data_IF_529000933810
#
_entry.id   IF_529000933810
#
_cell.length_a   1.000
_cell.length_b   1.000
_cell.length_c   1.000
_cell.angle_alpha   90.00
_cell.angle_beta   90.00
_cell.angle_gamma   90.00
#
_symmetry.space_group_name_H-M   'P 1'
#
loop_
_entity.id
_entity.type
_entity.pdbx_description
1 polymer ?
#
# COMPACT_ATOMS: atom_id res chain seq x y z
N UNK A 1 -6.61 -8.40 9.81
CA UNK A 1 -6.51 -7.58 8.81
C UNK A 1 -7.75 -6.81 9.19
N UNK A 2 -7.52 -5.26 9.40
CA UNK A 2 -8.89 -4.58 9.59
C UNK A 2 -9.74 -4.87 8.84
N UNK A 3 -10.87 -4.44 8.70
CA UNK A 3 -12.42 -4.97 7.94
C UNK A 3 -12.45 -3.78 6.67
N UNK A 4 -12.11 -2.43 6.74
CA UNK A 4 -12.13 -1.90 5.63
C UNK A 4 -11.38 -2.20 4.40
N UNK A 5 -10.04 -2.83 5.00
CA UNK A 5 -9.01 -3.58 3.97
C UNK A 5 -8.95 -4.98 3.39
N UNK A 6 -9.77 -5.46 4.26
CA UNK A 6 -10.50 -7.06 3.98
C UNK A 6 -12.21 -6.94 3.28
N UNK A 7 -13.09 -6.17 3.63
CA UNK A 7 -14.24 -6.15 2.81
C UNK A 7 -14.47 -5.66 1.24
N UNK A 8 -12.63 -4.86 1.45
CA UNK A 8 -12.67 -4.35 0.20
C UNK A 8 -11.15 -4.60 -1.00
N UNK A 9 -10.64 -5.82 -0.26
CA UNK A 9 -9.82 -6.54 -1.36
C UNK A 9 -9.58 -6.70 -2.61
N UNK A 10 -10.87 -7.13 -2.63
CA UNK A 10 -11.29 -7.23 -4.43
C UNK A 10 -11.07 -5.81 -5.31
N UNK A 11 -11.31 -4.54 -4.71
CA UNK A 11 -11.26 -3.28 -5.59
C UNK A 11 -9.99 -2.87 -5.41
N UNK A 12 -9.25 -3.56 -3.72
CA UNK A 12 -8.01 -2.48 -3.98
C UNK A 12 -7.01 -3.19 -4.90
N UNK A 13 -7.18 -4.73 -5.20
CA UNK A 13 -6.49 -5.72 -5.66
C UNK A 13 -6.64 -5.16 -7.72
N UNK A 14 -7.77 -4.77 -7.52
CA UNK A 14 -8.25 -3.86 -9.09
C UNK A 14 -7.80 -2.76 -9.77
N UNK A 15 -7.95 -1.86 -8.03
CA UNK A 15 -6.43 -0.73 -8.64
C UNK A 15 -5.36 -0.85 -8.92
N UNK A 16 -5.09 -1.86 -8.35
CA UNK A 16 -3.23 -2.47 -8.27
C UNK A 16 -2.91 -2.43 -9.69
N UNK A 17 -3.76 -3.63 -10.31
CA UNK A 17 -3.38 -4.09 -11.65
C UNK A 17 -3.53 -2.69 -12.95
N UNK A 18 -4.99 -1.66 -12.55
CA UNK A 18 -5.23 -0.54 -13.30
C UNK A 18 -3.92 0.47 -12.77
N UNK A 19 -3.64 0.45 -12.30
CA UNK A 19 -2.22 1.36 -12.28
C UNK A 19 -0.68 0.80 -12.18
N UNK A 20 -0.96 -0.75 -12.58
CA UNK A 20 0.49 -1.43 -12.84
C UNK A 20 1.14 -1.21 -11.75
N UNK A 21 0.64 -1.48 -10.64
CA UNK A 21 1.30 -1.80 -9.05
C UNK A 21 1.90 -3.40 -9.10
N UNK A 22 3.02 -3.36 -8.60
CA UNK A 22 3.84 -4.41 -8.57
C UNK A 22 3.57 -5.15 -7.16
N UNK A 23 3.28 -4.61 -6.48
CA UNK A 23 3.40 -4.99 -4.85
C UNK A 23 2.55 -4.15 -3.90
N UNK A 24 1.87 -4.30 -3.26
CA UNK A 24 0.98 -3.68 -2.24
C UNK A 24 0.95 -4.44 -1.06
N UNK A 25 1.38 -3.67 0.04
CA UNK A 25 1.55 -4.41 1.49
C UNK A 25 1.09 -3.39 2.48
N UNK A 26 -0.40 -3.65 3.50
CA UNK A 26 -0.62 -3.31 4.64
C UNK A 26 0.15 -3.22 5.96
N UNK A 27 0.32 -2.11 6.37
CA UNK A 27 1.55 -2.45 8.05
C UNK A 27 0.97 -1.64 8.96
N UNK A 28 1.87 -1.53 9.50
CA UNK A 28 2.10 -0.70 11.17
C UNK A 28 0.36 -1.18 11.90
N UNK A 29 0.17 -0.04 12.44
CA UNK A 29 -1.74 -0.14 12.95
C UNK A 29 -2.29 -0.60 12.83
N UNK A 30 -2.41 -0.41 10.95
CA UNK A 30 -3.34 -1.24 10.19
C UNK A 30 -3.27 -2.87 9.77
N UNK A 31 -2.15 -3.57 10.36
CA UNK A 31 -1.52 -4.74 10.33
C UNK A 31 -1.89 -5.35 11.46
N UNK A 32 -2.20 -4.31 12.93
CA UNK A 32 -2.14 -4.95 14.14
C UNK A 32 -3.33 -4.38 14.53
N UNK A 33 -4.16 -5.64 14.59
CA UNK A 33 -5.64 -4.93 14.93
C UNK A 33 -6.06 -4.02 16.17
N UNK A 34 -4.93 -4.72 17.47
CA UNK A 34 -4.91 -4.09 18.69
C UNK A 34 -4.74 -3.19 18.46
N UNK A 35 -3.90 -2.43 17.89
CA UNK A 35 -3.40 -1.07 18.35
C UNK A 35 -4.24 0.02 16.94
N UNK A 36 -5.19 -0.53 16.67
CA UNK A 36 -5.99 0.06 15.67
C UNK A 36 -6.78 1.26 16.09
N UNK A 37 -6.98 2.43 15.90
CA UNK A 37 -7.76 3.31 15.95
C UNK A 37 -8.57 4.07 14.97
N UNK A 38 -9.38 4.08 14.76
CA UNK A 38 -10.03 4.53 13.69
C UNK A 38 -9.64 6.29 12.96
N UNK A 39 -9.10 6.60 13.92
CA UNK A 39 -8.68 8.15 13.47
C UNK A 39 -7.25 8.03 13.26
N UNK A 40 -6.75 7.18 12.90
CA UNK A 40 -4.90 6.37 12.39
C UNK A 40 -4.99 6.37 11.10
N UNK A 41 -4.45 7.13 10.12
CA UNK A 41 -3.96 6.82 9.24
C UNK A 41 -3.58 5.46 8.58
N UNK A 42 -4.16 5.04 7.29
CA UNK A 42 -3.84 3.58 7.00
C UNK A 42 -2.19 3.67 5.79
N UNK A 43 -1.36 3.13 7.22
CA UNK A 43 0.07 2.76 5.91
C UNK A 43 0.03 1.62 5.20
N UNK A 44 0.64 2.06 3.94
CA UNK A 44 0.70 0.92 2.53
C UNK A 44 1.91 1.40 2.73
N UNK A 45 2.64 0.35 2.15
CA UNK A 45 3.95 -0.38 1.64
C UNK A 45 3.92 -0.51 -0.18
N UNK A 46 4.07 -0.28 -0.91
CA UNK A 46 3.97 -0.39 -2.49
C UNK A 46 5.57 0.03 -3.60
N UNK A 47 5.69 -0.80 -4.41
CA UNK A 47 6.40 -0.87 -6.15
C UNK A 47 5.42 -0.81 -6.63
N UNK A 48 5.81 0.35 -8.05
CA UNK A 48 5.39 0.02 -9.33
C UNK A 48 6.06 -1.19 -10.02
N UNK A 49 5.83 -1.15 -11.19
CA UNK A 49 6.41 -2.17 -12.04
C UNK A 49 7.43 -1.12 -12.94
N UNK A 50 8.32 -1.69 -13.27
CA UNK A 50 9.25 -0.76 -13.67
C UNK A 50 9.49 -1.44 -15.54
N UNK A 51 9.11 -0.34 -16.19
CA UNK A 51 9.05 -1.09 -17.65
C UNK A 51 10.41 -1.35 -18.34
N UNK A 52 10.68 -2.72 -19.18
CA UNK A 52 11.90 -2.34 -19.85
C UNK A 52 12.60 -1.49 -20.86
N UNK A 53 11.49 -0.83 -20.95
CA UNK A 53 12.33 0.21 -21.68
C UNK A 53 12.35 1.85 -20.79
N UNK A 54 12.98 1.52 -19.55
CA UNK A 54 12.92 2.57 -18.68
C UNK A 54 11.74 3.41 -18.11
N UNK A 55 10.46 3.28 -18.67
CA UNK A 55 9.60 4.13 -18.61
C UNK A 55 8.59 3.98 -16.79
N UNK A 56 8.91 5.33 -16.27
CA UNK A 56 8.70 5.15 -14.53
C UNK A 56 7.59 5.72 -14.71
N UNK A 57 7.09 4.96 -13.50
CA UNK A 57 5.66 5.55 -13.41
C UNK A 57 5.13 6.93 -13.23
N UNK A 58 4.01 7.57 -13.21
CA UNK A 58 3.85 9.11 -13.24
C UNK A 58 3.68 9.27 -11.92
N UNK A 59 4.53 10.88 -11.83
CA UNK A 59 3.40 11.24 -10.27
C UNK A 59 1.93 11.02 -10.08
N UNK A 60 1.33 10.67 -10.80
CA UNK A 60 -0.15 10.93 -11.28
C UNK A 60 -0.28 9.38 -10.68
N UNK A 61 -0.19 8.26 -10.95
CA UNK A 61 -0.12 6.97 -11.06
C UNK A 61 -0.08 7.01 -9.12
N UNK A 62 0.77 7.51 -8.87
CA UNK A 62 1.08 7.64 -7.22
C UNK A 62 -0.28 8.08 -6.70
N UNK A 63 -0.94 9.50 -7.15
CA UNK A 63 -1.49 9.99 -6.36
C UNK A 63 -2.93 9.07 -6.83
N UNK A 64 -3.12 8.79 -7.74
CA UNK A 64 -4.24 8.15 -8.10
C UNK A 64 -4.53 6.64 -7.62
N UNK A 65 -3.49 6.21 -7.30
CA UNK A 65 -3.25 5.00 -6.50
C UNK A 65 -3.83 5.26 -4.91
N UNK A 66 -3.39 6.62 -3.96
CA UNK A 66 -4.02 7.41 -3.13
C UNK A 66 -5.38 7.26 -2.97
N UNK A 67 -5.77 8.20 -3.63
CA UNK A 67 -7.24 8.50 -3.84
C UNK A 67 -8.06 7.76 -4.09
N UNK A 68 -7.61 6.59 -4.69
CA UNK A 68 -8.29 4.65 -4.88
C UNK A 68 -9.04 4.17 -3.31
N UNK A 69 -7.60 4.26 -2.86
CA UNK A 69 -7.34 3.67 -1.65
C UNK A 69 -8.28 4.28 -0.61
N UNK A 70 -8.01 5.71 -0.66
CA UNK A 70 -8.81 6.55 0.45
C UNK A 70 -10.49 6.49 0.22
N UNK A 71 -10.72 6.28 -1.25
CA UNK A 71 -12.32 6.48 -1.68
C UNK A 71 -12.67 4.77 -1.16
N UNK A 72 -11.93 3.59 -1.48
CA UNK A 72 -12.30 1.99 -1.61
C UNK A 72 -12.37 1.86 0.21
N UNK A 73 -11.85 2.28 1.17
CA UNK A 73 -11.46 2.22 2.78
C UNK A 73 -12.04 3.25 3.09
N UNK A 74 -12.61 4.30 2.78
CA UNK A 74 -12.82 5.71 4.00
C UNK A 74 -11.77 6.28 4.75
N UNK A 75 -10.61 5.67 4.03
CA UNK A 75 -9.78 5.74 5.17
C UNK A 75 -8.32 6.80 4.85
N UNK A 76 -7.85 8.03 5.72
CA UNK A 76 -6.56 8.71 5.17
C UNK A 76 -5.53 7.44 4.57
N UNK A 77 -4.81 7.55 3.82
CA UNK A 77 -4.11 6.57 3.03
C UNK A 77 -2.57 7.36 3.39
N UNK A 78 -1.46 6.85 3.80
CA UNK A 78 0.39 7.09 3.87
C UNK A 78 0.60 6.38 3.21
N UNK A 79 1.13 6.75 1.89
CA UNK A 79 1.66 5.39 0.71
C UNK A 79 3.35 5.46 0.99
N UNK A 80 3.58 4.36 1.01
CA UNK A 80 4.91 4.64 1.38
C UNK A 80 5.94 3.94 0.45
N UNK A 81 6.67 4.01 -0.71
CA UNK A 81 7.62 3.55 -1.95
C UNK A 81 8.43 2.80 -0.66
N UNK A 82 8.32 1.60 -0.98
CA UNK A 82 9.39 0.16 -0.46
C UNK A 82 10.77 0.57 -0.85
N UNK A 83 10.85 0.75 -2.39
CA UNK A 83 12.49 0.70 -3.16
C UNK A 83 12.91 2.09 -2.93
N UNK A 84 12.30 3.07 -2.10
CA UNK A 84 13.16 4.42 -1.45
C UNK A 84 13.75 4.01 -0.32
N UNK A 85 13.01 3.01 0.55
CA UNK A 85 13.68 2.74 2.02
C UNK A 85 15.01 2.50 2.17
N UNK A 86 16.10 3.42 2.53
CA UNK A 86 17.39 2.31 2.79
C UNK A 86 17.87 2.15 4.21
N UNK A 87 17.25 2.55 5.15
CA UNK A 87 17.18 2.27 6.75
C UNK A 87 16.82 0.62 6.48
N UNK A 88 18.31 -0.07 6.89
CA UNK A 88 18.01 -1.44 7.17
C UNK A 88 17.02 -1.70 8.65
N UNK A 89 17.13 -1.19 9.54
CA UNK A 89 16.28 -1.20 10.74
C UNK A 89 15.00 -1.38 10.06
N UNK A 90 14.53 -0.33 9.38
CA UNK A 90 13.23 0.22 9.10
C UNK A 90 12.57 -1.01 8.17
N UNK A 91 13.50 -1.49 7.10
CA UNK A 91 13.23 -2.56 6.91
C UNK A 91 12.93 -4.09 7.13
N UNK A 92 14.00 -4.32 8.32
CA UNK A 92 13.34 -5.49 9.07
C UNK A 92 12.41 -5.11 9.82
N UNK A 93 11.63 -3.98 10.54
CA UNK A 93 10.91 -4.04 11.30
C UNK A 93 9.11 -4.08 10.28
N UNK A 94 9.37 -3.22 9.15
CA UNK A 94 8.75 -3.87 7.99
C UNK A 94 8.24 -4.93 7.58
N UNK A 95 8.97 -5.63 7.42
CA UNK A 95 9.32 -7.24 6.77
C UNK A 95 8.60 -8.25 8.05
N UNK A 96 8.21 -7.57 9.42
CA UNK A 96 7.79 -8.40 10.12
C UNK A 96 6.42 -8.56 10.81
N UNK A 97 6.26 -6.82 10.47
CA UNK A 97 4.42 -6.06 10.52
C UNK A 97 3.65 -6.13 9.17
N UNK A 98 4.12 -6.41 8.13
CA UNK A 98 3.42 -6.08 6.72
C UNK A 98 2.76 -7.42 6.56
N UNK A 99 1.50 -7.01 5.82
CA UNK A 99 -0.04 -7.67 5.15
C UNK A 99 0.42 -7.81 4.34
N UNK A 100 1.09 -8.81 2.68
CA UNK A 100 0.61 -8.32 1.44
C UNK A 100 -0.95 -8.41 1.24
N UNK A 101 -1.08 -7.56 0.39
CA UNK A 101 -2.25 -7.58 -0.39
C UNK A 101 -2.25 -7.48 -1.64
N UNK A 102 -1.35 -7.33 -2.45
CA UNK A 102 -1.18 -7.76 -3.97
C UNK A 102 0.21 -7.69 -3.88
N UNK A 103 0.44 -8.29 -4.97
CA UNK A 103 1.76 -8.98 -5.92
C UNK A 103 1.65 -9.50 -7.57
N UNK A 104 2.40 -9.04 -8.26
CA UNK A 104 2.36 -9.20 -9.62
C UNK A 104 3.19 -10.21 -9.88
#
# INVERSE_FOLDING_TARGET
MIPEVKNNLSEIIKACKQIQVKSLYLFDSGARENDYNHNSDLDFLFRFKVDETSNLPSPYDYFDLIFRLEETTGRKIDLVAEDKITNKYFLDKLSKDKIELYES
#
